data_IF_119005152534
#
_entry.id   IF_119005152534
#
_cell.length_a   1.000
_cell.length_b   1.000
_cell.length_c   1.000
_cell.angle_alpha   90.00
_cell.angle_beta   90.00
_cell.angle_gamma   90.00
#
_symmetry.space_group_name_H-M   'P 1'
#
loop_
_entity.id
_entity.type
_entity.pdbx_description
1 polymer ?
#
# COMPACT_ATOMS: atom_id res chain seq x y z
N UNK A 1 -16.28 12.08 23.77
CA UNK A 1 -16.02 11.70 21.90
C UNK A 1 -14.89 11.40 21.75
N UNK A 2 -14.45 10.19 21.13
CA UNK A 2 -13.33 9.68 20.56
C UNK A 2 -13.28 10.23 18.97
N UNK A 3 -12.50 11.31 18.66
CA UNK A 3 -12.07 11.47 17.61
C UNK A 3 -11.09 10.58 16.90
N UNK A 4 -11.64 9.96 16.14
CA UNK A 4 -10.35 8.98 15.14
C UNK A 4 -10.18 9.77 14.53
N UNK A 5 -8.59 10.11 14.44
CA UNK A 5 -7.93 11.12 13.82
C UNK A 5 -7.27 10.36 12.21
N UNK A 6 -8.28 10.94 11.25
CA UNK A 6 -8.00 9.97 10.11
C UNK A 6 -6.47 10.43 9.47
N UNK A 7 -5.99 11.24 10.24
CA UNK A 7 -4.91 11.54 9.51
C UNK A 7 -3.64 10.68 10.18
N UNK A 8 -3.76 10.08 10.94
CA UNK A 8 -3.06 8.86 11.81
C UNK A 8 -2.84 7.73 10.95
N UNK A 9 -3.79 7.35 10.46
CA UNK A 9 -4.48 6.09 9.21
C UNK A 9 -3.16 6.46 8.17
N UNK A 10 -3.74 7.59 7.75
CA UNK A 10 -2.86 7.77 6.46
C UNK A 10 -1.10 8.26 6.60
N UNK A 11 -1.14 8.23 7.53
CA UNK A 11 0.79 8.59 8.21
C UNK A 11 0.96 7.04 8.51
N UNK A 12 0.57 6.27 9.17
CA UNK A 12 0.67 4.93 9.57
C UNK A 12 1.10 3.88 8.39
N UNK A 13 0.10 4.17 7.09
CA UNK A 13 -0.23 3.20 5.92
C UNK A 13 1.13 4.03 5.05
N UNK A 14 1.39 5.21 4.94
CA UNK A 14 2.73 5.84 4.70
C UNK A 14 3.71 5.03 5.04
N UNK A 15 4.29 5.14 6.23
CA UNK A 15 5.10 4.33 7.04
C UNK A 15 5.55 3.41 6.91
N UNK A 16 4.21 2.23 6.44
CA UNK A 16 4.60 0.65 6.34
C UNK A 16 4.41 0.33 5.00
N UNK A 17 4.41 1.30 3.80
CA UNK A 17 4.06 1.05 2.77
C UNK A 17 5.34 0.42 1.83
N UNK A 18 5.27 -0.57 1.05
CA UNK A 18 6.75 -0.97 0.41
C UNK A 18 7.57 0.03 -0.44
N UNK A 19 8.93 0.20 -0.37
CA UNK A 19 9.76 0.71 -1.14
C UNK A 19 9.54 1.39 -2.26
N UNK A 20 9.36 2.47 -2.75
CA UNK A 20 9.12 3.09 -4.32
C UNK A 20 10.41 2.69 -5.00
N UNK A 21 11.26 1.52 -4.47
CA UNK A 21 11.99 1.08 -5.56
C UNK A 21 11.72 -0.15 -5.54
N UNK A 22 11.22 -0.93 -4.96
CA UNK A 22 10.19 -2.29 -5.48
C UNK A 22 9.46 -1.90 -6.33
N UNK A 23 8.24 -0.97 -6.68
CA UNK A 23 7.33 -0.60 -7.38
C UNK A 23 8.37 -0.09 -8.84
N UNK A 24 9.27 0.79 -8.90
CA UNK A 24 10.16 0.71 -10.39
C UNK A 24 10.56 -0.48 -10.80
N UNK A 25 10.91 -1.22 -9.98
CA UNK A 25 11.50 -2.66 -10.36
C UNK A 25 10.42 -3.17 -10.83
N UNK A 26 9.12 -3.48 -10.41
CA UNK A 26 7.70 -4.01 -10.55
C UNK A 26 7.09 -3.61 -11.70
N UNK A 27 7.36 -2.17 -12.22
CA UNK A 27 6.74 -1.68 -13.91
C UNK A 27 7.85 -1.93 -14.67
N UNK A 28 9.11 -2.00 -14.19
CA UNK A 28 10.08 -2.74 -15.16
C UNK A 28 10.17 -4.07 -15.63
N UNK A 29 9.60 -4.94 -14.76
CA UNK A 29 9.61 -6.28 -14.72
C UNK A 29 7.58 -6.54 -15.43
N UNK A 30 7.21 -5.34 -15.16
CA UNK A 30 6.05 -5.95 -15.89
C UNK A 30 6.27 -5.25 -17.16
N UNK A 31 6.61 -4.41 -17.56
CA UNK A 31 6.74 -3.50 -19.34
C UNK A 31 7.11 -5.27 -19.95
N UNK A 32 8.09 -5.80 -19.55
CA UNK A 32 8.87 -6.96 -19.96
C UNK A 32 7.97 -8.26 -19.96
N UNK A 33 7.01 -8.10 -19.47
CA UNK A 33 6.14 -8.76 -19.90
C UNK A 33 5.56 -10.39 -18.18
N UNK A 34 6.42 -10.10 -17.17
CA UNK A 34 6.40 -10.21 -16.16
C UNK A 34 5.75 -9.75 -15.20
N UNK A 35 4.67 -10.10 -14.63
CA UNK A 35 3.44 -9.57 -14.08
C UNK A 35 3.65 -10.01 -12.03
N UNK A 36 4.59 -11.14 -11.64
CA UNK A 36 4.52 -11.18 -10.18
C UNK A 36 4.93 -10.41 -9.91
N UNK A 37 6.09 -9.41 -9.65
CA UNK A 37 6.46 -8.80 -9.15
C UNK A 37 5.89 -7.40 -8.72
N UNK A 38 4.54 -6.81 -9.92
CA UNK A 38 3.58 -6.30 -9.62
C UNK A 38 2.64 -6.82 -8.88
N UNK A 39 2.05 -7.99 -9.00
CA UNK A 39 1.02 -8.78 -8.09
C UNK A 39 1.64 -8.84 -6.16
N UNK A 40 2.65 -9.16 -6.25
CA UNK A 40 3.47 -8.92 -4.87
C UNK A 40 3.57 -7.69 -4.31
N UNK A 41 4.13 -6.69 -5.11
CA UNK A 41 3.78 -5.35 -4.36
C UNK A 41 2.40 -4.74 -4.29
N UNK A 42 1.33 -5.17 -5.20
CA UNK A 42 -0.19 -5.13 -4.63
C UNK A 42 -0.17 -5.75 -3.34
N UNK A 43 -0.11 -6.90 -3.55
CA UNK A 43 -0.45 -7.60 -2.13
C UNK A 43 0.28 -7.23 -0.77
N UNK A 44 1.33 -6.90 -0.42
CA UNK A 44 2.25 -5.97 0.22
C UNK A 44 1.19 -4.26 0.75
N UNK A 45 1.19 -4.04 -0.76
CA UNK A 45 0.06 -2.35 -0.14
C UNK A 45 -0.88 -2.98 0.00
N UNK A 46 -1.76 -4.14 -0.35
CA UNK A 46 -2.80 -4.63 0.72
C UNK A 46 -2.98 -5.18 1.94
N UNK A 47 -2.21 -5.61 2.15
CA UNK A 47 -1.67 -5.95 3.98
C UNK A 47 -1.52 -5.09 4.60
N UNK A 48 -0.89 -3.39 4.10
CA UNK A 48 -0.93 -2.56 4.75
C UNK A 48 -2.01 -1.36 4.64
N UNK A 49 -2.79 -1.68 3.99
CA UNK A 49 -3.98 -1.20 3.77
C UNK A 49 -5.35 -1.93 4.61
N UNK A 50 -4.91 -3.46 4.49
CA UNK A 50 -5.81 -4.14 5.84
C UNK A 50 -5.63 -4.04 7.48
N UNK A 51 -4.09 -3.93 7.58
CA UNK A 51 -3.42 -3.85 8.65
C UNK A 51 -4.28 -2.24 9.30
N UNK A 52 -4.31 -1.08 8.24
CA UNK A 52 -4.68 -0.03 8.69
C UNK A 52 -6.19 0.36 7.91
N UNK A 53 -7.25 -0.34 8.13
CA UNK A 53 -8.50 0.45 7.45
C UNK A 53 -8.38 2.02 7.79
N UNK A 54 -8.79 2.30 6.60
CA UNK A 54 -9.68 3.41 6.24
C UNK A 54 -10.81 3.36 6.89
N UNK A 55 -11.48 4.47 7.83
CA UNK A 55 -12.84 4.15 8.39
C UNK A 55 -13.88 4.41 6.56
N UNK A 56 -14.83 3.88 6.30
CA UNK A 56 -15.71 3.95 5.53
C UNK A 56 -16.26 5.34 5.84
N UNK A 57 -15.76 6.49 5.29
CA UNK A 57 -17.14 8.10 5.45
C UNK A 57 -18.12 7.71 4.95
N UNK A 58 -19.63 7.19 6.27
CA UNK A 58 -20.56 6.66 5.93
C UNK A 58 -21.76 7.81 5.54
#
# INVERSE_FOLDING_TARGET
MIIYHYEDVDQLRRAAYPPLADLADAIYWQSRGQSGKMEEYNAAVEAVKTRYPKPAML
#
